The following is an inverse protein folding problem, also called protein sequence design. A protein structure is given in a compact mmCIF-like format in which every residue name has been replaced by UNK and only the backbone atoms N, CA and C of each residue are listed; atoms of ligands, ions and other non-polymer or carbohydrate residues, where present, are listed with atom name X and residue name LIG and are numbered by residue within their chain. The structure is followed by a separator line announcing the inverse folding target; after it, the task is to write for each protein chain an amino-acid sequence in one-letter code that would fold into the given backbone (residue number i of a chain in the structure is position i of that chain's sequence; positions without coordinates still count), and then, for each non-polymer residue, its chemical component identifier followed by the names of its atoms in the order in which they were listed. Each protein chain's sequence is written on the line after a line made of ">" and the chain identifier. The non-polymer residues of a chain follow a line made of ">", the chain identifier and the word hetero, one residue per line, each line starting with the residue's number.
data_IF_070525460447
#
_entry.id   IF_070525460447
#
_cell.length_a   1.000
_cell.length_b   1.000
_cell.length_c   1.000
_cell.angle_alpha   90.00
_cell.angle_beta   90.00
_cell.angle_gamma   90.00
#
_symmetry.space_group_name_H-M   'P 1'
#
loop_
_entity.id
_entity.type
_entity.pdbx_description
1 polymer ?
#
# COMPACT_ATOMS: atom_id res chain seq x y z
N UNK A 1 -23.17 -22.25 36.69
CA UNK A 1 -23.48 -22.46 35.55
C UNK A 1 -24.22 -21.44 34.36
N UNK A 2 -23.62 -20.43 33.69
CA UNK A 2 -24.62 -19.69 32.97
C UNK A 2 -23.46 -19.01 31.83
N UNK A 3 -22.96 -19.76 30.81
CA UNK A 3 -22.53 -18.84 29.77
C UNK A 3 -23.22 -17.77 29.37
N UNK A 4 -22.73 -16.49 28.87
CA UNK A 4 -22.43 -15.18 28.21
C UNK A 4 -21.60 -14.47 28.08
N UNK A 5 -21.27 -14.83 26.82
CA UNK A 5 -20.23 -13.97 26.08
C UNK A 5 -20.43 -13.05 25.74
N UNK A 6 -19.87 -11.62 26.15
CA UNK A 6 -19.90 -10.64 25.63
C UNK A 6 -18.40 -9.99 25.20
N UNK A 7 -17.94 -9.36 24.03
CA UNK A 7 -17.07 -8.79 23.39
C UNK A 7 -15.55 -9.06 23.72
N UNK A 8 -15.61 -9.96 23.13
CA UNK A 8 -13.81 -10.13 22.21
C UNK A 8 -14.04 -9.09 21.64
N UNK A 9 -13.05 -7.64 22.59
CA UNK A 9 -13.14 -6.31 21.85
C UNK A 9 -11.74 -6.84 20.47
N UNK A 10 -12.22 -7.64 19.40
CA UNK A 10 -11.68 -7.31 17.98
C UNK A 10 -11.20 -6.47 18.20
N UNK A 11 -9.92 -5.23 17.97
CA UNK A 11 -9.26 -4.25 18.19
C UNK A 11 -9.37 -4.52 16.52
N UNK A 12 -10.39 -4.51 15.53
CA UNK A 12 -9.68 -4.36 14.32
C UNK A 12 -8.98 -3.19 14.12
N UNK A 13 -7.89 -4.10 13.66
CA UNK A 13 -6.85 -3.03 13.05
C UNK A 13 -6.75 -2.43 12.56
N UNK A 14 -6.79 -1.24 12.03
CA UNK A 14 -7.13 -0.17 11.12
C UNK A 14 -6.59 -1.09 9.71
N UNK A 15 -7.25 -1.61 8.82
CA UNK A 15 -7.12 -2.00 7.56
C UNK A 15 -6.22 -0.95 6.91
N UNK A 16 -5.24 -0.64 6.70
CA UNK A 16 -4.11 0.53 5.78
C UNK A 16 -4.48 -0.22 5.01
N UNK A 17 -5.93 -0.03 3.99
CA UNK A 17 -6.02 0.20 2.39
C UNK A 17 -6.19 1.67 2.12
N UNK A 18 -5.21 1.82 2.18
CA UNK A 18 -4.58 3.05 0.94
C UNK A 18 -3.13 2.72 0.36
N UNK A 19 -3.17 2.76 -0.87
CA UNK A 19 -2.68 2.72 -1.41
C UNK A 19 -2.20 3.97 -2.11
N UNK A 20 -1.14 5.05 -1.58
CA UNK A 20 -0.63 6.51 -2.36
C UNK A 20 0.21 7.12 -0.62
N UNK A 21 1.40 6.71 -0.54
CA UNK A 21 2.08 7.97 -0.69
C UNK A 21 1.83 8.91 0.70
N UNK A 22 1.66 9.03 1.50
CA UNK A 22 1.19 9.73 2.55
C UNK A 22 1.02 9.33 4.01
N UNK A 23 2.07 7.67 4.33
CA UNK A 23 2.00 6.99 5.60
C UNK A 23 1.98 8.25 6.94
N UNK A 24 0.73 8.18 7.73
CA UNK A 24 1.42 9.18 9.13
C UNK A 24 2.12 8.08 9.80
N UNK A 25 3.47 8.01 9.34
CA UNK A 25 4.45 7.22 10.60
C UNK A 25 4.76 8.03 11.45
N UNK A 26 3.36 7.46 12.46
CA UNK A 26 2.92 7.39 14.02
C UNK A 26 3.84 5.95 14.05
N UNK A 27 5.00 6.02 15.34
CA UNK A 27 5.59 4.68 15.78
C UNK A 27 6.58 4.49 15.35
N UNK A 28 7.51 5.11 14.65
CA UNK A 28 9.08 5.32 14.42
C UNK A 28 9.84 4.76 15.24
N UNK A 29 11.18 4.66 15.09
CA UNK A 29 12.18 4.27 16.11
C UNK A 29 12.96 5.70 16.63
N UNK A 30 12.84 6.44 17.51
CA UNK A 30 13.60 7.45 17.74
C UNK A 30 14.76 7.72 17.65
N UNK A 31 15.36 8.98 17.12
CA UNK A 31 16.57 9.22 16.10
C UNK A 31 17.18 8.21 15.14
N UNK A 32 15.97 7.89 14.98
CA UNK A 32 16.18 6.99 13.09
C UNK A 32 16.34 8.08 11.67
N UNK A 33 16.83 7.89 10.75
CA UNK A 33 16.91 8.87 9.20
C UNK A 33 16.31 7.45 8.35
N UNK A 34 15.68 7.55 7.43
CA UNK A 34 15.45 7.12 5.96
C UNK A 34 15.16 7.78 5.28
N UNK A 35 15.19 7.05 4.24
CA UNK A 35 14.69 7.74 2.69
C UNK A 35 13.12 6.98 2.42
N UNK A 36 11.81 8.03 2.11
CA UNK A 36 10.79 7.46 1.76
C UNK A 36 10.19 8.14 0.27
N UNK A 37 10.25 7.23 -0.72
CA UNK A 37 10.58 7.55 -2.12
C UNK A 37 11.87 8.64 -2.29
N UNK A 38 11.04 9.71 -2.44
CA UNK A 38 12.66 10.86 -2.67
C UNK A 38 12.60 11.68 -1.10
N UNK A 39 11.59 11.52 -0.38
CA UNK A 39 11.97 12.55 0.91
C UNK A 39 13.05 12.06 2.04
N UNK A 40 13.35 13.00 2.15
CA UNK A 40 13.93 12.59 3.59
C UNK A 40 13.28 12.57 5.13
N UNK A 41 13.74 11.40 5.63
CA UNK A 41 12.77 11.30 7.38
C UNK A 41 13.42 11.51 8.05
N UNK A 42 13.17 11.66 9.06
CA UNK A 42 13.49 12.14 10.61
C UNK A 42 12.58 11.20 11.73
N UNK A 43 13.33 10.48 12.73
CA UNK A 43 11.89 10.13 13.88
C UNK A 43 12.38 11.07 15.03
N UNK A 44 11.59 11.77 15.59
CA UNK A 44 11.89 12.56 16.84
C UNK A 44 11.62 11.47 17.96
N UNK A 45 11.57 12.42 19.17
CA UNK A 45 11.89 11.44 20.26
C UNK A 45 10.31 11.22 20.72
N UNK A 46 9.17 11.58 20.50
CA UNK A 46 8.00 11.14 20.52
C UNK A 46 7.34 9.79 19.41
N UNK A 47 8.34 9.58 19.24
CA UNK A 47 8.13 7.97 17.71
C UNK A 47 7.06 9.00 16.66
N UNK A 48 7.37 10.14 16.42
CA UNK A 48 6.38 10.84 14.91
C UNK A 48 8.31 10.59 14.21
N UNK A 49 7.49 11.23 12.61
CA UNK A 49 8.09 11.20 11.91
C UNK A 49 8.08 12.19 10.78
N UNK A 50 8.92 13.37 10.60
CA UNK A 50 8.66 14.71 9.95
C UNK A 50 9.79 14.18 8.90
N UNK A 51 8.60 14.38 7.73
CA UNK A 51 9.65 14.36 6.20
C UNK A 51 9.39 15.49 5.21
N UNK A 52 10.67 15.42 4.92
CA UNK A 52 10.54 16.49 3.88
C UNK A 52 9.21 16.25 2.64
N UNK A 53 8.58 17.55 2.12
CA UNK A 53 7.83 17.27 0.90
C UNK A 53 7.73 17.73 -0.28
N UNK A 54 9.37 17.36 -0.89
CA UNK A 54 8.99 17.20 -2.27
C UNK A 54 8.33 16.46 -2.87
N UNK A 55 8.40 17.22 -4.48
CA UNK A 55 7.54 16.52 -5.67
C UNK A 55 8.18 15.25 -5.92
N UNK A 56 7.97 13.90 -5.56
CA UNK A 56 9.12 12.98 -6.25
C UNK A 56 8.60 12.76 -7.48
N UNK A 57 9.58 13.08 -8.81
CA UNK A 57 8.60 12.66 -9.48
C UNK A 57 10.05 11.15 -10.36
N UNK A 58 9.69 10.62 -11.49
CA UNK A 58 10.15 9.57 -12.29
C UNK A 58 10.01 8.27 -10.91
N UNK A 59 9.83 8.15 -10.45
CA UNK A 59 9.34 6.86 -9.27
C UNK A 59 8.39 5.78 -10.24
N UNK A 60 9.36 4.80 -10.14
CA UNK A 60 8.77 3.24 -11.22
C UNK A 60 7.28 3.00 -10.76
N UNK A 61 6.35 2.80 -11.28
CA UNK A 61 4.84 1.91 -10.40
C UNK A 61 5.16 0.69 -10.76
N UNK A 62 5.52 0.31 -11.01
CA UNK A 62 5.72 -0.95 -11.31
C UNK A 62 7.10 -1.40 -12.01
N UNK A 63 7.49 -2.68 -11.68
CA UNK A 63 9.63 -3.58 -11.99
C UNK A 63 9.21 -3.08 -13.78
N UNK A 64 10.26 -2.25 -14.45
CA UNK A 64 10.89 -2.12 -15.58
C UNK A 64 10.70 -3.68 -16.33
N UNK A 65 10.01 -3.78 -17.45
CA UNK A 65 9.64 -4.95 -18.53
C UNK A 65 8.75 -6.66 -17.60
N UNK A 66 8.18 -5.84 -16.35
CA UNK A 66 7.47 -6.81 -16.09
C UNK A 66 6.27 -7.10 -16.70
N UNK A 67 5.48 -8.32 -16.56
CA UNK A 67 4.53 -8.53 -17.17
C UNK A 67 3.20 -9.23 -16.00
N UNK A 68 2.02 -8.70 -15.78
CA UNK A 68 0.74 -9.69 -15.18
C UNK A 68 -0.29 -9.36 -15.41
N UNK A 69 -1.41 -10.49 -15.09
CA UNK A 69 -2.70 -10.78 -15.49
C UNK A 69 -3.43 -9.90 -13.63
N UNK A 70 -3.97 -9.34 -14.05
CA UNK A 70 -5.10 -8.58 -12.79
C UNK A 70 -6.62 -8.75 -13.53
N UNK A 71 -7.06 -9.53 -12.83
CA UNK A 71 -8.58 -10.01 -13.67
C UNK A 71 -8.62 -10.84 -14.51
N UNK A 72 -9.09 -9.63 -15.66
CA UNK A 72 -9.62 -9.71 -16.95
C UNK A 72 -8.21 -8.91 -17.54
N UNK A 73 -7.31 -7.88 -17.00
CA UNK A 73 -6.62 -7.08 -18.13
C UNK A 73 -5.35 -7.86 -18.16
N UNK A 74 -4.73 -8.21 -19.08
CA UNK A 74 -3.45 -8.00 -19.30
C UNK A 74 -2.55 -6.97 -19.00
N UNK A 75 -1.53 -6.64 -18.27
CA UNK A 75 -0.27 -5.37 -18.00
C UNK A 75 1.11 -5.68 -17.92
N UNK A 76 1.60 -4.70 -18.87
CA UNK A 76 2.82 -4.38 -19.02
C UNK A 76 3.34 -3.15 -18.38
N UNK A 77 4.78 -3.34 -17.96
CA UNK A 77 5.60 -2.41 -16.86
C UNK A 77 6.13 -1.95 -18.56
N UNK A 78 6.14 -0.60 -18.60
CA UNK A 78 7.50 0.11 -19.75
C UNK A 78 8.82 0.11 -18.70
N UNK A 79 9.79 0.11 -19.55
CA UNK A 79 11.29 0.64 -19.57
C UNK A 79 10.92 2.15 -18.52
N UNK A 80 10.46 2.93 -18.45
CA UNK A 80 10.24 3.87 -17.71
C UNK A 80 9.16 4.10 -16.12
N UNK A 81 8.88 2.43 -16.17
CA UNK A 81 7.79 2.24 -14.97
C UNK A 81 6.53 2.50 -15.27
N UNK A 82 6.20 2.74 -15.74
CA UNK A 82 4.59 2.96 -16.51
C UNK A 82 3.89 1.63 -16.65
N UNK A 83 2.56 1.28 -15.78
CA UNK A 83 1.65 0.37 -16.48
C UNK A 83 1.13 0.89 -17.40
N UNK A 84 1.26 0.03 -18.27
CA UNK A 84 -0.25 -0.34 -19.48
C UNK A 84 -0.99 -1.34 -19.52
N UNK A 85 -2.46 -1.38 -19.40
CA UNK A 85 -3.62 -2.13 -19.00
C UNK A 85 -3.95 -2.53 -20.29
N UNK A 86 -4.46 -3.81 -20.68
CA UNK A 86 -5.21 -3.90 -22.00
C UNK A 86 -6.33 -4.85 -21.60
N UNK A 87 -7.59 -4.72 -21.74
CA UNK A 87 -8.59 -5.76 -21.40
C UNK A 87 -10.15 -5.20 -21.48
N UNK A 88 -11.10 -6.30 -22.13
CA UNK A 88 -12.33 -5.36 -22.10
C UNK A 88 -12.50 -5.72 -20.35
N UNK A 89 -13.62 -4.97 -20.33
CA UNK A 89 -14.40 -4.69 -18.59
C UNK A 89 -14.86 -6.35 -18.34
N UNK A 90 -14.22 -7.08 -17.48
CA UNK A 90 -14.66 -8.18 -17.32
C UNK A 90 -16.06 -8.42 -17.05
N UNK A 91 -16.85 -9.45 -18.09
CA UNK A 91 -18.01 -9.56 -18.52
C UNK A 91 -18.78 -10.31 -17.48
N UNK A 92 -18.02 -10.92 -16.51
CA UNK A 92 -18.55 -11.62 -15.12
C UNK A 92 -16.97 -11.50 -14.22
N UNK A 93 -17.21 -11.32 -12.84
CA UNK A 93 -16.59 -11.68 -11.82
C UNK A 93 -15.99 -12.66 -11.86
N UNK A 94 -14.86 -13.50 -11.39
CA UNK A 94 -14.38 -14.89 -11.07
C UNK A 94 -15.64 -14.70 -9.38
N UNK A 95 -16.35 -15.86 -9.43
CA UNK A 95 -17.37 -15.80 -8.30
C UNK A 95 -16.46 -15.80 -6.88
N UNK A 96 -16.10 -15.93 -6.03
CA UNK A 96 -14.72 -16.12 -5.18
C UNK A 96 -15.88 -17.92 -4.86
N UNK A 97 -15.16 -18.78 -5.35
CA UNK A 97 -15.60 -19.90 -5.10
C UNK A 97 -15.13 -20.64 -3.58
N UNK A 98 -15.93 -20.05 -2.39
CA UNK A 98 -15.90 -20.07 -1.50
C UNK A 98 -16.69 -21.30 -1.15
N UNK A 99 -16.33 -22.23 -0.30
CA UNK A 99 -16.89 -23.65 -0.49
C UNK A 99 -16.96 -24.17 0.86
#
# INVERSE_FOLDING_TARGET
>A
CAILLLGIVKTDTPESSTPSGLGSYENCIPGTSWMDECNTCDCNDDGLAACTRMLCENIPKCTPGSSWTEDCQSCVCSDQGDVSCTGESCVTPPTPSNA
#
